data_IF_421255170177
#
_entry.id   IF_421255170177
#
_cell.length_a   1.000
_cell.length_b   1.000
_cell.length_c   1.000
_cell.angle_alpha   90.00
_cell.angle_beta   90.00
_cell.angle_gamma   90.00
#
_symmetry.space_group_name_H-M   'P 1'
#
loop_
_entity.id
_entity.type
_entity.pdbx_description
1 polymer ?
#
# COMPACT_ATOMS: atom_id res chain seq x y z
N UNK A 1 5.36 11.42 2.49
CA UNK A 1 4.34 11.41 1.42
C UNK A 1 3.87 10.12 1.18
N UNK A 2 2.65 9.75 1.01
CA UNK A 2 2.59 8.45 0.13
C UNK A 2 2.31 9.27 -1.62
N UNK A 3 2.96 8.55 -2.32
CA UNK A 3 2.69 8.69 -3.52
C UNK A 3 2.39 7.52 -4.56
N UNK A 4 1.20 7.76 -4.76
CA UNK A 4 -0.02 6.55 -4.90
C UNK A 4 0.74 5.92 -6.31
N UNK A 5 1.36 6.92 -7.24
CA UNK A 5 2.20 6.88 -8.39
C UNK A 5 1.10 6.44 -9.61
N UNK A 6 -0.15 6.65 -9.40
CA UNK A 6 -1.10 6.58 -10.09
C UNK A 6 -0.54 7.43 -12.02
N UNK A 7 -1.10 6.73 -13.10
CA UNK A 7 -0.37 7.41 -14.44
C UNK A 7 1.11 8.27 -14.23
N UNK A 8 2.16 7.45 -13.70
CA UNK A 8 3.50 7.92 -14.13
C UNK A 8 3.78 8.31 -15.44
N UNK A 9 4.09 9.16 -15.67
CA UNK A 9 4.77 9.76 -17.13
C UNK A 9 5.15 11.16 -16.74
N UNK A 10 6.82 11.17 -17.94
CA UNK A 10 7.20 12.30 -17.83
C UNK A 10 6.53 12.62 -19.72
N UNK A 11 6.30 14.02 -19.63
CA UNK A 11 5.87 13.72 -21.12
C UNK A 11 7.36 13.98 -22.43
N UNK A 12 7.22 13.36 -23.78
CA UNK A 12 5.98 12.84 -24.51
C UNK A 12 5.34 10.96 -24.33
N UNK A 13 5.73 10.59 -23.19
CA UNK A 13 5.44 9.37 -22.67
C UNK A 13 4.28 9.11 -22.02
N UNK A 14 3.68 8.34 -22.90
CA UNK A 14 2.53 7.97 -22.11
C UNK A 14 2.45 7.00 -20.64
N UNK A 15 1.36 7.40 -20.14
CA UNK A 15 1.09 7.19 -18.55
C UNK A 15 1.59 5.65 -18.49
N UNK A 16 2.39 5.04 -17.48
CA UNK A 16 2.93 3.44 -16.94
C UNK A 16 1.31 2.43 -16.98
N UNK A 17 1.24 1.36 -17.72
CA UNK A 17 -0.05 0.56 -17.00
C UNK A 17 -0.18 0.39 -16.04
N UNK A 18 -1.06 0.17 -14.83
CA UNK A 18 -1.37 -0.12 -13.54
C UNK A 18 -0.23 -1.60 -13.12
N UNK A 19 0.19 -2.48 -13.88
CA UNK A 19 0.80 -3.61 -13.71
C UNK A 19 1.97 -3.14 -13.63
N UNK A 20 2.79 -2.66 -13.98
CA UNK A 20 3.96 -1.41 -14.37
C UNK A 20 4.08 -0.50 -13.07
N UNK A 21 3.01 -0.02 -12.56
CA UNK A 21 3.70 0.97 -11.30
C UNK A 21 3.42 0.38 -10.12
N UNK A 22 4.21 1.47 -9.14
CA UNK A 22 4.23 0.86 -7.52
C UNK A 22 4.12 1.85 -6.96
N UNK A 23 3.77 1.87 -5.83
CA UNK A 23 3.41 3.08 -4.92
C UNK A 23 5.13 3.17 -3.78
N UNK A 24 4.61 4.31 -3.88
CA UNK A 24 5.78 4.83 -2.91
C UNK A 24 5.80 5.64 -1.64
N UNK A 25 6.13 5.49 -0.77
CA UNK A 25 6.50 6.83 0.63
C UNK A 25 7.52 7.63 0.20
N UNK A 26 7.67 8.45 0.12
CA UNK A 26 9.01 9.60 0.02
C UNK A 26 8.65 10.29 0.95
N UNK A 27 9.72 10.88 1.50
CA UNK A 27 10.53 11.98 2.35
C UNK A 27 11.03 13.07 1.63
N UNK A 28 10.70 14.58 2.37
CA UNK A 28 11.27 15.38 1.55
C UNK A 28 12.11 16.07 2.17
N UNK A 29 13.42 16.76 2.20
CA UNK A 29 13.99 17.86 3.20
C UNK A 29 13.67 19.21 2.13
N UNK A 30 12.64 20.41 2.85
CA UNK A 30 12.38 21.73 1.95
C UNK A 30 13.52 22.33 2.96
N UNK A 31 14.66 23.02 2.16
CA UNK A 31 15.31 24.27 3.01
C UNK A 31 15.90 25.34 1.83
N UNK A 32 15.72 26.30 2.12
CA UNK A 32 16.40 27.36 1.67
C UNK A 32 15.64 27.66 -0.03
N UNK A 33 14.11 27.38 -0.31
CA UNK A 33 13.55 26.87 -1.33
C UNK A 33 13.98 25.74 -2.39
N UNK A 34 15.07 25.22 -1.86
CA UNK A 34 15.40 23.56 -2.49
C UNK A 34 14.39 22.31 -1.95
N UNK A 35 14.54 21.45 -2.84
CA UNK A 35 13.79 19.90 -2.22
C UNK A 35 14.71 19.19 -2.45
N UNK A 36 14.79 18.57 -1.50
CA UNK A 36 15.40 17.04 -1.42
C UNK A 36 14.97 15.81 -1.61
N UNK A 37 14.37 14.79 -2.09
CA UNK A 37 14.35 13.43 -1.19
C UNK A 37 15.28 12.89 -0.57
N UNK A 38 14.57 12.89 0.81
CA UNK A 38 15.90 12.12 1.81
C UNK A 38 15.85 10.24 2.26
N UNK A 39 14.57 10.32 2.10
CA UNK A 39 13.97 8.70 2.49
C UNK A 39 13.28 8.28 0.86
N UNK A 40 12.96 7.17 0.80
CA UNK A 40 12.11 6.42 0.18
C UNK A 40 11.79 5.22 0.76
N UNK A 41 10.67 4.64 0.82
CA UNK A 41 9.90 3.50 0.55
C UNK A 41 9.02 2.79 -0.66
N UNK A 42 9.54 1.52 -1.02
CA UNK A 42 8.73 0.89 -1.82
C UNK A 42 8.34 -0.37 -1.53
N UNK A 43 7.65 -1.06 -1.63
CA UNK A 43 7.23 -2.59 -1.18
C UNK A 43 8.08 -3.61 -1.56
N UNK A 44 8.83 -4.37 -1.48
CA UNK A 44 9.67 -5.45 -2.26
C UNK A 44 8.69 -6.57 -2.74
N UNK A 45 9.09 -6.52 -4.12
CA UNK A 45 8.53 -7.69 -4.89
C UNK A 45 9.33 -8.96 -3.97
N UNK A 46 8.19 -9.68 -3.66
CA UNK A 46 8.26 -11.03 -2.59
C UNK A 46 8.20 -12.23 -3.56
N UNK A 47 9.11 -12.49 -4.08
CA UNK A 47 8.67 -14.11 -4.80
C UNK A 47 7.79 -14.98 -4.20
N UNK A 48 7.01 -15.38 -5.13
CA UNK A 48 6.11 -16.66 -4.40
C UNK A 48 4.58 -15.94 -3.88
N UNK A 49 4.80 -15.15 -3.60
CA UNK A 49 3.66 -13.90 -2.89
C UNK A 49 2.97 -13.26 -3.90
N UNK A 50 1.82 -14.16 -4.80
CA UNK A 50 1.07 -13.16 -5.74
C UNK A 50 0.00 -12.44 -5.41
N UNK A 51 0.18 -12.38 -4.14
CA UNK A 51 -0.91 -11.64 -2.85
C UNK A 51 0.08 -9.65 -2.84
N UNK A 52 1.12 -10.25 -2.93
CA UNK A 52 2.15 -9.24 -2.44
C UNK A 52 2.99 -9.14 -3.32
N UNK A 53 3.04 -9.17 -4.29
CA UNK A 53 4.03 -8.94 -5.65
C UNK A 53 2.97 -7.34 -6.28
N UNK A 54 3.99 -6.42 -6.36
CA UNK A 54 3.54 -4.79 -6.75
C UNK A 54 2.69 -4.06 -5.75
N UNK A 55 2.87 -3.33 -4.50
CA UNK A 55 2.18 -2.88 -3.70
C UNK A 55 1.49 -1.59 -4.68
N UNK A 56 0.58 -1.55 -5.71
CA UNK A 56 0.25 -0.38 -6.07
C UNK A 56 -1.11 0.17 -5.59
N UNK A 57 -1.29 0.71 -4.90
CA UNK A 57 -2.49 1.72 -4.17
C UNK A 57 -2.87 2.74 -5.13
N UNK A 58 -3.94 2.48 -6.15
CA UNK A 58 -4.44 3.05 -7.67
C UNK A 58 -5.42 4.44 -6.48
N UNK A 59 -5.23 4.42 -5.46
CA UNK A 59 -6.04 5.65 -4.81
C UNK A 59 -5.91 5.46 -3.40
N UNK A 60 -6.19 6.43 -2.75
CA UNK A 60 -6.10 6.68 -1.13
C UNK A 60 -4.44 6.27 -0.69
N UNK A 61 -4.57 5.92 0.98
CA UNK A 61 -3.12 5.89 1.61
C UNK A 61 -2.76 6.99 1.94
N UNK A 62 -1.67 6.48 2.98
CA UNK A 62 -1.05 7.26 4.26
C UNK A 62 0.33 7.54 4.55
N UNK A 63 1.06 8.13 4.72
CA UNK A 63 2.27 7.77 5.63
C UNK A 63 2.59 8.33 6.90
N UNK A 64 2.98 7.60 8.05
CA UNK A 64 3.18 8.80 9.30
C UNK A 64 4.17 8.26 10.49
N UNK A 65 5.23 9.07 10.78
CA UNK A 65 6.31 8.45 11.13
C UNK A 65 5.59 8.64 12.42
N UNK A 66 6.08 7.92 13.38
CA UNK A 66 5.44 7.02 14.65
C UNK A 66 6.35 7.63 15.66
N UNK A 67 5.54 8.41 16.67
CA UNK A 67 6.18 9.24 17.64
C UNK A 67 7.17 8.44 18.74
N UNK A 68 6.93 7.22 19.13
CA UNK A 68 7.70 6.19 20.01
C UNK A 68 8.83 5.55 19.11
N UNK A 69 9.15 4.82 17.95
CA UNK A 69 9.23 4.05 17.31
C UNK A 69 10.48 4.99 16.12
N UNK A 70 9.78 5.99 15.89
CA UNK A 70 10.66 6.63 14.84
C UNK A 70 10.39 6.10 13.32
N UNK A 71 9.86 4.25 13.28
CA UNK A 71 9.38 3.93 12.45
C UNK A 71 7.94 4.52 11.75
N UNK A 72 7.78 4.27 10.08
CA UNK A 72 6.77 4.87 9.00
C UNK A 72 5.80 3.80 9.44
N UNK A 73 4.49 4.07 9.78
CA UNK A 73 3.38 3.36 9.13
C UNK A 73 2.71 3.75 8.01
N UNK A 74 3.00 2.88 7.17
CA UNK A 74 2.41 3.38 5.70
C UNK A 74 1.30 2.30 5.43
N UNK A 75 -0.24 3.02 5.17
CA UNK A 75 -1.05 2.54 4.90
C UNK A 75 -1.17 2.54 3.12
N UNK A 76 -1.39 1.41 1.93
CA UNK A 76 -1.67 0.76 1.04
C UNK A 76 -3.32 0.81 1.02
N UNK A 77 -3.79 2.05 0.84
CA UNK A 77 -5.15 1.89 1.19
C UNK A 77 -6.46 1.29 0.12
N UNK A 78 -6.04 1.42 -1.06
CA UNK A 78 -6.95 1.62 -2.17
C UNK A 78 -5.70 0.44 -3.26
N UNK A 79 -5.49 -0.70 -2.86
CA UNK A 79 -5.40 -1.76 -3.59
C UNK A 79 -6.24 -2.19 -4.31
N UNK A 80 -6.04 -1.79 -5.94
CA UNK A 80 -7.18 -2.22 -6.80
C UNK A 80 -6.76 -3.30 -7.78
N UNK A 81 -7.21 -4.68 -7.79
CA UNK A 81 -6.66 -5.93 -8.57
C UNK A 81 -7.87 -6.47 -9.13
N UNK A 82 -8.24 -6.87 -10.10
CA UNK A 82 -9.08 -7.44 -11.05
C UNK A 82 -9.16 -8.43 -10.97
N UNK A 83 -10.48 -9.22 -10.37
CA UNK A 83 -10.48 -10.83 -10.07
C UNK A 83 -10.06 -11.15 -11.37
N UNK A 84 -9.27 -12.22 -11.31
CA UNK A 84 -9.20 -13.69 -12.50
C UNK A 84 -10.47 -14.44 -12.24
N UNK A 85 -11.57 -14.48 -12.88
CA UNK A 85 -12.98 -15.47 -12.57
C UNK A 85 -12.41 -17.13 -13.06
N UNK A 86 -11.40 -16.99 -13.89
CA UNK A 86 -10.80 -18.69 -14.54
C UNK A 86 -9.95 -19.55 -13.60
N UNK A 87 -9.44 -18.46 -12.60
CA UNK A 87 -8.83 -18.95 -11.10
C UNK A 87 -9.86 -19.16 -10.37
N UNK A 88 -10.53 -20.20 -9.99
CA UNK A 88 -11.02 -20.58 -9.17
C UNK A 88 -10.51 -21.85 -8.15
N UNK A 89 -10.03 -21.77 -7.29
CA UNK A 89 -9.21 -22.53 -6.47
C UNK A 89 -10.23 -23.75 -5.67
N UNK A 90 -10.33 -24.91 -5.40
CA UNK A 90 -11.34 -25.22 -4.74
C UNK A 90 -10.71 -25.07 -3.03
N UNK A 91 -11.73 -24.51 -2.06
CA UNK A 91 -11.18 -24.02 -0.79
C UNK A 91 -10.32 -23.11 -0.37
N UNK A 92 -9.92 -22.65 -1.15
CA UNK A 92 -8.95 -21.40 -0.26
C UNK A 92 -8.67 -20.37 -1.12
N UNK A 93 -7.72 -18.88 -0.76
CA UNK A 93 -7.95 -17.49 -1.32
C UNK A 93 -7.51 -17.47 -2.45
N UNK A 94 -8.47 -17.42 -3.81
CA UNK A 94 -7.76 -16.99 -4.44
C UNK A 94 -6.69 -15.71 -5.02
N UNK A 95 -5.80 -15.93 -6.03
CA UNK A 95 -4.57 -14.96 -6.94
C UNK A 95 -5.51 -13.51 -6.58
N UNK A 96 -5.56 -12.56 -6.07
CA UNK A 96 -5.68 -10.93 -6.64
C UNK A 96 -5.12 -10.74 -7.62
N UNK A 97 -6.28 -10.89 -9.02
CA UNK A 97 -5.40 -10.63 -10.32
C UNK A 97 -4.90 -9.31 -10.65
N UNK A 98 -5.08 -8.93 -11.93
CA UNK A 98 -4.07 -8.12 -12.35
C UNK A 98 -4.35 -6.86 -11.65
N UNK A 99 -3.23 -5.55 -11.43
CA UNK A 99 -3.70 -4.33 -10.95
C UNK A 99 -4.28 -2.91 -12.25
N UNK A 100 -5.31 -2.64 -11.48
CA UNK A 100 -5.97 -1.76 -11.97
C UNK A 100 -5.83 -0.23 -11.99
N UNK A 101 -6.25 1.02 -12.36
CA UNK A 101 -6.66 2.16 -12.53
C UNK A 101 -8.21 2.08 -12.27
N UNK A 102 -8.94 1.10 -12.78
CA UNK A 102 -10.25 1.28 -12.82
C UNK A 102 -10.83 0.87 -11.47
N UNK A 103 -11.10 1.69 -10.86
CA UNK A 103 -11.77 2.17 -9.25
C UNK A 103 -13.19 1.02 -9.04
N UNK A 104 -13.83 1.00 -10.20
CA UNK A 104 -15.16 0.67 -10.47
C UNK A 104 -15.29 -1.07 -10.78
N UNK A 105 -14.07 -1.66 -11.30
CA UNK A 105 -13.91 -2.71 -12.31
C UNK A 105 -13.29 -3.87 -11.38
N UNK A 106 -12.47 -3.56 -10.28
CA UNK A 106 -11.43 -3.99 -9.31
C UNK A 106 -11.90 -4.28 -8.11
N UNK A 107 -11.38 -5.31 -7.16
CA UNK A 107 -11.56 -5.76 -6.00
C UNK A 107 -10.69 -5.08 -5.19
N UNK A 108 -11.57 -3.91 -4.05
CA UNK A 108 -10.48 -3.51 -3.34
C UNK A 108 -9.57 -3.90 -1.66
N UNK A 109 -8.45 -3.53 -1.41
CA UNK A 109 -7.61 -4.27 -0.62
C UNK A 109 -7.41 -2.57 0.36
N UNK A 110 -6.80 -3.24 1.27
CA UNK A 110 -5.68 -2.19 2.09
C UNK A 110 -4.32 -3.27 2.06
N UNK A 111 -3.58 -2.50 2.88
CA UNK A 111 -2.37 -2.95 3.58
C UNK A 111 -1.70 -2.36 4.10
N UNK A 112 -1.75 -2.65 5.67
CA UNK A 112 -1.02 -1.75 6.34
C UNK A 112 0.29 -1.95 7.06
N UNK A 113 1.39 -1.15 7.02
CA UNK A 113 2.71 -2.00 7.29
C UNK A 113 2.90 -1.01 7.93
N UNK A 114 3.84 -1.46 8.85
CA UNK A 114 5.03 -0.22 9.89
C UNK A 114 6.76 -1.00 9.40
N UNK A 115 7.39 0.16 8.92
CA UNK A 115 8.86 -0.03 8.42
C UNK A 115 9.58 0.79 9.29
N UNK A 116 10.96 0.20 9.49
CA UNK A 116 11.63 1.14 9.85
C UNK A 116 12.25 2.03 9.34
N UNK A 117 12.43 3.15 10.03
CA UNK A 117 12.77 4.44 9.30
C UNK A 117 14.33 4.46 9.27
N UNK A 118 15.10 3.33 8.75
CA UNK A 118 16.44 3.62 8.38
C UNK A 118 16.95 2.49 7.04
N UNK A 119 18.04 2.63 7.04
CA UNK A 119 18.36 1.82 5.81
C UNK A 119 18.06 0.55 5.56
N UNK A 120 17.66 -0.10 6.55
CA UNK A 120 17.41 -1.61 7.00
C UNK A 120 15.63 -1.63 6.03
N UNK A 121 14.94 -0.73 5.85
CA UNK A 121 13.49 -0.57 6.08
C UNK A 121 12.60 -1.94 6.12
N UNK A 122 13.26 -2.78 7.40
CA UNK A 122 12.28 -3.68 8.00
C UNK A 122 10.93 -3.67 8.27
N UNK A 123 10.36 -4.28 7.74
CA UNK A 123 9.14 -4.44 7.99
C UNK A 123 9.06 -5.05 9.56
N UNK A 124 8.06 -4.58 10.48
CA UNK A 124 7.93 -5.06 11.70
C UNK A 124 6.91 -5.25 12.12
N UNK A 125 5.75 -4.97 11.59
CA UNK A 125 4.19 -4.85 11.27
C UNK A 125 3.73 -4.61 10.09
N UNK A 126 2.46 -6.27 9.79
CA UNK A 126 2.05 -5.89 8.57
C UNK A 126 0.40 -6.53 8.50
N UNK A 127 -0.49 -6.16 8.35
CA UNK A 127 -1.71 -6.45 8.13
C UNK A 127 -2.49 -6.48 6.78
N UNK A 128 -3.31 -7.09 6.58
CA UNK A 128 -3.84 -7.10 5.36
C UNK A 128 -5.50 -6.76 5.63
N UNK A 129 -6.10 -5.62 4.92
CA UNK A 129 -7.34 -5.51 4.97
C UNK A 129 -8.49 -5.97 3.78
N UNK A 130 -9.02 -6.62 3.48
CA UNK A 130 -9.99 -7.06 2.37
C UNK A 130 -11.10 -7.71 2.64
N UNK A 131 -11.52 -8.56 1.21
CA UNK A 131 -12.19 -9.32 0.88
C UNK A 131 -12.16 -10.41 0.24
N UNK A 132 -11.93 -11.85 0.77
CA UNK A 132 -11.30 -13.00 0.07
C UNK A 132 -13.00 -13.50 -0.50
N UNK A 133 -14.09 -13.14 -0.52
CA UNK A 133 -15.09 -13.53 -1.00
C UNK A 133 -14.63 -12.91 -2.48
N UNK A 134 -14.30 -13.88 -3.77
CA UNK A 134 -14.22 -12.90 -5.44
C UNK A 134 -15.69 -13.05 -6.08
N UNK A 135 -16.59 -13.10 -5.84
CA UNK A 135 -17.83 -13.23 -5.93
C UNK A 135 -18.39 -11.88 -5.38
N UNK A 136 -18.27 -11.33 -4.65
CA UNK A 136 -18.32 -9.78 -4.54
C UNK A 136 -17.41 -8.62 -5.48
N UNK A 137 -18.54 -7.59 -5.78
CA UNK A 137 -18.18 -6.69 -6.85
C UNK A 137 -17.16 -5.74 -5.88
N UNK A 138 -17.43 -5.60 -4.76
CA UNK A 138 -16.61 -4.26 -4.17
C UNK A 138 -16.20 -4.65 -3.35
N UNK A 139 -14.62 -4.48 -2.88
CA UNK A 139 -13.98 -5.05 -1.71
C UNK A 139 -13.79 -3.86 -0.43
N UNK A 140 -12.58 -3.38 -0.30
CA UNK A 140 -12.76 -2.42 1.02
C UNK A 140 -11.57 -1.51 0.82
N UNK A 141 -11.59 -0.15 1.17
CA UNK A 141 -11.07 0.75 1.31
C UNK A 141 -10.46 1.12 2.70
N UNK A 142 -9.08 1.31 2.63
CA UNK A 142 -8.67 2.23 4.32
C UNK A 142 -7.96 3.33 3.35
N UNK A 143 -9.12 4.35 4.09
CA UNK A 143 -9.14 5.58 3.71
C UNK A 143 -7.65 6.27 4.12
N UNK A 144 -7.04 5.90 5.66
CA UNK A 144 -6.12 5.99 6.30
C UNK A 144 -5.99 5.54 7.28
N UNK A 145 -4.75 5.30 7.97
CA UNK A 145 -4.67 3.95 9.00
C UNK A 145 -3.58 4.71 10.47
N UNK A 146 -3.82 4.91 11.33
CA UNK A 146 -3.39 5.43 12.63
C UNK A 146 -3.03 4.24 13.84
N UNK A 147 -1.95 4.30 14.62
CA UNK A 147 -1.97 3.56 15.26
C UNK A 147 -1.89 4.36 17.30
N UNK A 148 -3.16 3.61 17.30
CA UNK A 148 -3.65 4.66 18.68
C UNK A 148 -2.71 4.06 20.33
N UNK A 149 -2.18 5.33 21.09
CA UNK A 149 -1.17 4.40 22.01
C UNK A 149 -1.96 4.06 22.97
N UNK A 150 -3.20 4.27 23.15
CA UNK A 150 -4.34 3.45 24.76
C UNK A 150 -4.50 1.90 23.98
N UNK A 151 -4.05 1.20 22.90
CA UNK A 151 -4.33 -0.02 22.89
C UNK A 151 -3.01 -1.18 22.72
N UNK A 152 -2.37 -0.87 23.60
CA UNK A 152 -1.00 -1.73 24.17
C UNK A 152 -1.67 -2.06 24.91
N UNK A 153 -1.26 -3.29 25.26
CA UNK A 153 -1.18 -4.20 26.72
C UNK A 153 -0.32 -3.64 27.48
N UNK A 154 -1.31 -3.34 28.49
CA UNK A 154 -0.38 -2.12 30.05
C UNK A 154 -0.59 -1.00 29.72
N UNK A 155 -1.06 -0.42 28.78
CA UNK A 155 -1.69 1.35 28.85
C UNK A 155 -2.90 1.49 29.89
N UNK A 156 -2.77 2.19 31.16
CA UNK A 156 -3.85 2.82 31.79
C UNK A 156 -4.65 3.89 30.81
N UNK A 157 -5.82 4.00 30.05
CA UNK A 157 -6.19 4.24 29.77
C UNK A 157 -5.90 5.41 28.53
N UNK A 158 -6.99 5.41 27.48
CA UNK A 158 -6.97 6.69 26.55
C UNK A 158 -7.50 7.65 27.59
#
# INVERSE_FOLDING_TARGET
>A
MMDNHNFEAIAPDPPLPAADNNSRVAEYSVQNGGVQMVWEYEYPIVPGDEVDTNLYSSAVGSALEMPRTGNVLIDFGGICKVPDESIKPPGETGSPGEPSDNNNRCKHWGRIIEVKHDDSKKVVFDIRVGDDDLTRTVGWYVYRAMKLRCLHPGSPAC
#
